data_IF_701329245152
#
_entry.id   IF_701329245152
#
_cell.length_a   1.000
_cell.length_b   1.000
_cell.length_c   1.000
_cell.angle_alpha   90.00
_cell.angle_beta   90.00
_cell.angle_gamma   90.00
#
_symmetry.space_group_name_H-M   'P 1'
#
loop_
_entity.id
_entity.type
_entity.pdbx_description
1 polymer ?
#
# COMPACT_ATOMS: atom_id res chain seq x y z
N UNK A 1 17.98 17.05 20.90
CA UNK A 1 18.05 15.76 20.71
C UNK A 1 17.97 15.95 19.24
N UNK A 2 18.98 15.28 18.43
CA UNK A 2 19.95 15.40 17.16
C UNK A 2 18.66 14.77 15.75
N UNK A 3 18.28 15.55 14.73
CA UNK A 3 17.76 14.55 13.62
C UNK A 3 19.27 14.10 12.90
N UNK A 4 19.31 12.85 12.58
CA UNK A 4 19.51 11.68 12.02
C UNK A 4 18.75 11.34 10.69
N UNK A 5 19.73 11.31 9.74
CA UNK A 5 19.34 10.83 8.31
C UNK A 5 19.88 9.66 7.35
N UNK A 6 19.28 9.60 6.29
CA UNK A 6 20.03 8.19 5.44
C UNK A 6 21.26 8.34 5.13
N UNK A 7 21.80 9.69 5.85
CA UNK A 7 23.34 9.17 5.41
C UNK A 7 24.01 8.85 6.79
N UNK A 8 23.56 8.76 7.93
CA UNK A 8 24.16 8.08 9.08
C UNK A 8 23.28 6.14 8.89
N UNK A 9 24.73 5.64 8.85
CA UNK A 9 24.57 4.14 8.43
C UNK A 9 23.54 3.51 9.78
N UNK A 10 23.76 4.11 10.86
CA UNK A 10 22.47 3.06 11.88
C UNK A 10 21.35 3.82 11.54
N UNK A 11 20.91 4.82 11.37
CA UNK A 11 19.59 5.37 11.00
C UNK A 11 19.04 4.16 9.75
N UNK A 12 20.20 4.99 8.62
CA UNK A 12 19.63 3.87 7.38
C UNK A 12 19.29 2.52 7.93
N UNK A 13 20.36 1.75 8.87
CA UNK A 13 20.01 0.04 9.02
C UNK A 13 18.52 0.03 9.80
N UNK A 14 18.11 0.91 10.88
CA UNK A 14 16.95 0.94 11.38
C UNK A 14 15.95 1.50 10.89
N UNK A 15 16.17 2.50 9.88
CA UNK A 15 14.78 2.41 8.84
C UNK A 15 14.10 1.61 8.14
N UNK A 16 15.55 0.76 7.11
CA UNK A 16 15.41 -0.44 6.23
C UNK A 16 14.60 -1.41 7.58
N UNK A 17 14.80 -1.86 8.24
CA UNK A 17 13.99 -2.47 9.53
C UNK A 17 12.75 -2.18 9.81
N UNK A 18 12.66 -1.00 9.68
CA UNK A 18 10.78 -0.53 10.43
C UNK A 18 10.31 -0.95 9.25
N UNK A 19 11.02 -0.54 7.90
CA UNK A 19 10.04 -0.82 6.57
C UNK A 19 9.85 -2.11 6.53
N UNK A 20 10.58 -3.02 6.61
CA UNK A 20 10.52 -4.32 6.44
C UNK A 20 9.50 -4.53 8.02
N UNK A 21 9.63 -4.32 9.03
CA UNK A 21 8.42 -4.94 10.49
C UNK A 21 7.15 -4.22 9.57
N UNK A 22 7.11 -3.44 9.03
CA UNK A 22 5.52 -2.86 8.63
C UNK A 22 5.26 -3.78 7.35
N UNK A 23 6.29 -3.66 6.28
CA UNK A 23 5.66 -4.80 5.08
C UNK A 23 4.46 -3.74 4.44
N UNK A 24 4.05 -5.11 3.65
CA UNK A 24 2.88 -4.52 2.36
C UNK A 24 3.47 -3.48 1.45
N UNK A 25 2.79 -3.12 1.31
CA UNK A 25 3.53 -1.49 0.02
C UNK A 25 4.94 -0.76 0.76
N UNK A 26 5.20 -0.76 1.79
CA UNK A 26 5.97 -0.15 2.85
C UNK A 26 7.70 -0.70 2.71
N UNK A 27 8.06 -1.74 1.86
CA UNK A 27 9.74 -2.48 2.04
C UNK A 27 10.59 -1.85 1.16
N UNK A 28 11.82 -1.84 1.82
CA UNK A 28 12.89 -1.54 0.76
C UNK A 28 12.49 -1.31 -0.60
N UNK A 29 12.06 -2.45 -1.18
CA UNK A 29 11.88 -3.51 -2.74
C UNK A 29 10.66 -2.15 -3.27
N UNK A 30 9.86 -1.90 -2.42
CA UNK A 30 8.91 -1.32 -2.78
C UNK A 30 9.60 0.58 -3.15
N UNK A 31 10.38 0.84 -2.37
CA UNK A 31 10.99 1.83 -3.05
C UNK A 31 10.99 2.10 -4.03
N UNK A 32 12.16 0.90 -4.48
CA UNK A 32 12.39 0.66 -6.36
C UNK A 32 11.63 0.56 -7.29
N UNK A 33 10.76 0.01 -6.77
CA UNK A 33 9.05 -0.36 -7.38
C UNK A 33 8.80 1.19 -7.70
N UNK A 34 8.66 1.75 -6.67
CA UNK A 34 8.01 3.56 -6.46
C UNK A 34 8.87 4.03 -7.56
N UNK A 35 9.76 4.25 -7.58
CA UNK A 35 10.85 5.02 -8.33
C UNK A 35 10.65 4.84 -10.07
N UNK A 36 10.36 3.18 -10.19
CA UNK A 36 10.04 3.19 -11.54
C UNK A 36 8.46 3.19 -11.94
N UNK A 37 7.69 3.22 -11.52
CA UNK A 37 6.19 2.96 -11.19
C UNK A 37 5.63 4.36 -11.39
N UNK A 38 6.65 5.32 -10.67
CA UNK A 38 5.98 6.72 -11.02
C UNK A 38 6.67 7.20 -12.11
N UNK A 39 8.25 7.07 -12.49
CA UNK A 39 8.81 7.56 -13.18
C UNK A 39 9.24 9.00 -12.70
N UNK A 40 9.21 8.95 -12.01
CA UNK A 40 9.73 10.48 -10.69
C UNK A 40 11.31 10.36 -10.09
N UNK A 41 11.91 11.29 -10.60
CA UNK A 41 13.34 11.72 -9.65
C UNK A 41 13.00 12.09 -8.15
N UNK A 42 13.09 11.26 -7.08
CA UNK A 42 12.75 11.17 -5.64
C UNK A 42 14.08 11.79 -5.13
N UNK A 43 13.91 12.41 -4.73
CA UNK A 43 14.86 12.82 -3.60
C UNK A 43 14.40 12.63 -1.69
N UNK A 44 15.12 11.42 -1.45
CA UNK A 44 14.73 11.17 -0.16
C UNK A 44 15.11 11.96 1.10
N UNK A 45 14.22 12.49 1.61
CA UNK A 45 13.91 13.57 3.05
C UNK A 45 13.56 12.64 4.26
N UNK A 46 13.66 11.29 4.10
CA UNK A 46 13.40 11.29 5.27
C UNK A 46 14.51 10.78 6.50
N UNK A 47 13.78 11.21 7.90
CA UNK A 47 14.73 11.54 9.02
C UNK A 47 14.17 11.12 9.96
N UNK A 48 15.26 10.55 11.44
CA UNK A 48 14.56 10.60 12.43
C UNK A 48 15.09 10.97 13.90
N UNK A 49 14.44 10.91 14.70
CA UNK A 49 14.96 11.59 16.32
C UNK A 49 14.53 10.04 17.21
N UNK A 50 15.90 9.68 17.64
CA UNK A 50 15.90 8.71 18.83
C UNK A 50 15.95 9.38 19.90
N UNK A 51 15.15 8.51 21.07
CA UNK A 51 15.28 9.38 22.68
C UNK A 51 15.18 8.19 23.51
N UNK A 52 15.23 8.18 24.88
CA UNK A 52 15.95 7.22 25.75
C UNK A 52 15.20 5.61 25.25
N UNK A 53 13.63 6.18 25.22
CA UNK A 53 12.68 4.85 25.42
C UNK A 53 12.12 4.41 23.88
N UNK A 54 12.50 5.65 23.37
CA UNK A 54 11.70 5.46 22.07
C UNK A 54 12.83 6.34 20.64
N UNK A 55 11.54 6.67 19.37
CA UNK A 55 12.03 6.91 18.57
C UNK A 55 11.19 7.38 17.22
N UNK A 56 10.63 8.22 17.00
CA UNK A 56 10.22 8.81 15.67
C UNK A 56 10.97 8.54 14.19
N UNK A 57 10.52 8.57 13.00
CA UNK A 57 10.88 8.41 11.84
C UNK A 57 9.55 9.04 10.73
N UNK A 58 10.09 10.19 10.16
CA UNK A 58 9.29 10.67 9.12
C UNK A 58 9.74 9.95 7.70
N UNK A 59 9.45 9.29 7.48
CA UNK A 59 8.77 8.93 5.93
C UNK A 59 8.70 10.09 5.10
N UNK A 60 9.66 10.79 4.18
CA UNK A 60 9.18 11.50 3.47
C UNK A 60 10.44 11.55 2.41
N UNK A 61 9.49 12.22 1.25
CA UNK A 61 10.44 12.32 -0.30
C UNK A 61 9.71 13.71 -0.70
N UNK A 62 10.69 14.11 -1.68
CA UNK A 62 10.56 15.56 -2.46
C UNK A 62 10.69 14.98 -3.86
N UNK A 63 9.72 15.24 -5.16
CA UNK A 63 10.28 15.38 -6.38
C UNK A 63 9.10 16.72 -6.62
N UNK A 64 9.83 16.77 -8.18
CA UNK A 64 9.08 17.98 -8.96
C UNK A 64 8.37 17.23 -10.16
N UNK A 65 7.21 18.03 -9.95
CA UNK A 65 6.04 18.06 -10.91
C UNK A 65 5.61 19.16 -11.30
N UNK A 66 5.71 19.10 -12.75
CA UNK A 66 5.03 20.52 -13.87
C UNK A 66 5.58 21.80 -12.92
N UNK A 67 6.85 21.89 -12.42
CA UNK A 67 7.24 22.67 -11.61
C UNK A 67 7.21 23.06 -10.40
N UNK A 68 6.20 22.40 -10.02
CA UNK A 68 6.07 22.46 -8.28
C UNK A 68 6.99 21.30 -7.43
N UNK A 69 7.33 21.21 -6.31
CA UNK A 69 7.78 20.38 -5.24
C UNK A 69 6.60 19.67 -4.82
N UNK A 70 6.18 18.73 -4.82
CA UNK A 70 5.66 17.61 -4.37
C UNK A 70 6.24 16.78 -3.20
N UNK A 71 5.71 16.94 -1.76
CA UNK A 71 6.04 16.14 -0.66
C UNK A 71 5.44 15.14 -0.37
N UNK A 72 5.90 13.86 -0.41
CA UNK A 72 5.07 12.63 0.12
C UNK A 72 6.25 11.48 0.19
N UNK A 73 5.68 10.51 -0.04
CA UNK A 73 6.94 9.50 0.01
C UNK A 73 6.68 7.83 -1.08
N UNK A 74 7.76 8.17 -1.71
CA UNK A 74 7.76 7.62 -3.25
C UNK A 74 6.10 7.61 -3.91
N UNK A 75 5.72 8.78 -4.02
CA UNK A 75 4.23 8.68 -4.95
C UNK A 75 3.25 8.23 -4.22
N UNK A 76 3.49 7.17 -2.52
CA UNK A 76 2.36 7.26 -1.34
C UNK A 76 2.00 8.84 -0.83
N UNK A 77 1.34 8.84 0.19
CA UNK A 77 1.46 9.94 1.32
C UNK A 77 2.51 9.58 2.28
N UNK A 78 3.43 10.87 2.20
CA UNK A 78 4.34 10.70 3.71
C UNK A 78 3.97 10.59 4.78
N UNK A 79 4.11 9.64 5.90
CA UNK A 79 3.93 9.67 6.96
C UNK A 79 4.77 9.21 8.31
N UNK A 80 4.42 9.13 9.31
CA UNK A 80 5.34 8.81 10.81
C UNK A 80 5.57 8.00 11.55
N UNK A 81 6.72 6.82 11.68
CA UNK A 81 6.73 5.79 12.38
C UNK A 81 6.97 6.01 13.86
N UNK A 82 6.39 5.36 14.52
CA UNK A 82 6.44 5.98 16.45
C UNK A 82 7.19 4.60 17.10
N UNK A 83 7.69 4.73 17.61
CA UNK A 83 7.67 3.44 18.71
C UNK A 83 8.16 3.91 20.60
N UNK A 84 7.66 3.49 20.89
CA UNK A 84 8.06 3.98 22.16
C UNK A 84 7.39 4.87 23.06
N UNK A 85 7.50 5.25 24.17
CA UNK A 85 6.84 6.25 24.89
C UNK A 85 7.88 6.70 26.16
N UNK A 86 7.30 7.61 26.82
CA UNK A 86 8.27 8.45 28.08
C UNK A 86 8.15 9.66 27.76
N UNK A 87 9.04 10.29 28.83
CA UNK A 87 9.17 11.67 28.93
C UNK A 87 9.79 12.51 28.22
N UNK A 88 10.87 12.17 27.30
CA UNK A 88 11.31 12.57 26.59
C UNK A 88 10.85 12.85 25.12
N UNK A 89 9.77 11.99 24.96
CA UNK A 89 8.57 11.77 23.83
C UNK A 89 8.33 13.49 23.08
N UNK A 90 7.77 14.09 23.88
CA UNK A 90 7.18 15.46 23.65
C UNK A 90 8.52 16.18 23.03
N UNK A 91 9.66 16.15 23.47
CA UNK A 91 10.78 16.89 23.08
C UNK A 91 10.89 16.63 21.66
N UNK A 92 11.18 15.27 21.58
CA UNK A 92 11.07 14.89 20.02
C UNK A 92 10.19 15.27 19.36
N UNK A 93 9.21 15.00 19.40
CA UNK A 93 7.90 15.72 18.74
C UNK A 93 8.19 16.82 18.16
N UNK A 94 8.64 18.10 19.19
CA UNK A 94 8.82 19.35 18.88
C UNK A 94 10.07 19.36 17.80
N UNK A 95 10.98 18.67 18.04
CA UNK A 95 12.33 18.22 17.39
C UNK A 95 11.86 18.25 15.61
N UNK A 96 11.25 16.84 15.83
CA UNK A 96 10.66 16.60 14.38
C UNK A 96 9.91 17.48 13.65
N UNK A 97 8.88 18.44 14.15
CA UNK A 97 8.18 19.09 13.86
C UNK A 97 8.59 20.39 13.70
N UNK A 98 9.91 20.77 13.91
CA UNK A 98 10.36 22.30 13.49
C UNK A 98 11.41 21.56 12.11
N UNK A 99 11.66 20.60 11.97
CA UNK A 99 12.43 19.89 10.91
C UNK A 99 11.44 19.99 9.46
N UNK A 100 10.05 18.76 10.32
CA UNK A 100 9.54 18.68 9.12
C UNK A 100 8.96 20.06 8.55
N UNK A 101 8.48 21.43 8.90
CA UNK A 101 7.87 22.36 8.30
C UNK A 101 9.53 23.07 7.63
N UNK A 102 10.58 23.06 8.31
CA UNK A 102 11.97 23.35 7.37
C UNK A 102 11.98 22.97 6.26
N UNK A 103 11.47 21.44 6.25
CA UNK A 103 11.58 21.14 4.94
C UNK A 103 10.55 21.44 3.95
N UNK A 104 9.97 21.50 4.14
CA UNK A 104 8.39 22.35 3.21
C UNK A 104 8.24 24.40 3.11
N UNK A 105 9.69 24.91 3.72
CA UNK A 105 9.54 26.25 3.61
C UNK A 105 9.80 26.45 1.84
N UNK A 106 10.03 25.74 0.93
CA UNK A 106 9.64 25.79 -0.27
C UNK A 106 8.70 26.41 -1.30
N UNK A 107 7.46 26.08 -0.42
CA UNK A 107 6.05 26.17 -0.67
C UNK A 107 6.34 24.53 -1.43
N UNK A 108 5.04 24.55 -2.35
CA UNK A 108 4.22 23.50 -2.98
C UNK A 108 3.38 22.45 -2.70
N UNK A 109 3.50 20.84 -3.18
CA UNK A 109 2.32 20.16 -2.48
C UNK A 109 2.77 19.23 -1.31
N UNK A 110 1.81 19.29 -0.53
CA UNK A 110 2.09 18.28 0.37
C UNK A 110 1.14 17.25 0.76
N UNK A 111 1.59 15.43 0.80
CA UNK A 111 0.78 14.87 0.87
C UNK A 111 1.20 13.93 2.12
N UNK A 112 0.39 13.87 2.83
CA UNK A 112 0.88 13.07 4.02
C UNK A 112 -0.81 12.35 4.92
N UNK A 113 -0.21 11.18 5.13
CA UNK A 113 -1.49 10.48 6.01
C UNK A 113 -0.75 10.17 7.70
N UNK A 114 -2.66 10.05 8.44
CA UNK A 114 -1.59 9.63 9.65
C UNK A 114 -3.05 8.77 9.79
N UNK A 115 -3.33 7.69 10.65
CA UNK A 115 -4.09 6.97 11.02
C UNK A 115 -4.94 7.85 12.06
N UNK A 116 -6.56 7.96 11.79
CA UNK A 116 -7.34 8.26 12.90
C UNK A 116 -7.70 8.24 14.20
N UNK A 117 -6.79 9.11 15.07
CA UNK A 117 -6.98 8.75 16.48
C UNK A 117 -6.21 10.51 17.26
N UNK A 118 -5.97 10.46 18.44
CA UNK A 118 -5.86 12.03 18.46
C UNK A 118 -4.37 12.80 17.43
N UNK A 119 -5.12 13.68 16.86
CA UNK A 119 -3.99 14.61 15.66
C UNK A 119 -2.74 14.68 16.03
N UNK A 120 -1.54 13.70 15.41
CA UNK A 120 -0.25 14.09 15.91
C UNK A 120 -0.17 15.38 15.53
N UNK A 121 1.17 16.10 16.28
CA UNK A 121 2.08 17.41 15.97
C UNK A 121 2.10 17.90 14.68
N UNK A 122 2.43 16.92 13.88
CA UNK A 122 2.49 16.76 12.17
C UNK A 122 1.00 16.99 11.62
N UNK A 123 0.33 16.93 11.81
CA UNK A 123 -1.29 17.43 11.17
C UNK A 123 -1.48 18.80 11.82
N UNK A 124 -1.27 18.87 13.40
CA UNK A 124 -1.55 19.99 13.69
C UNK A 124 -0.88 21.56 13.03
N UNK A 125 0.81 21.03 12.96
CA UNK A 125 1.21 22.21 12.02
C UNK A 125 0.26 22.33 10.75
N UNK A 126 0.18 21.00 9.39
CA UNK A 126 -0.24 21.19 8.24
C UNK A 126 -1.78 21.73 8.54
N UNK A 127 -3.05 21.59 9.33
CA UNK A 127 -4.00 22.17 9.60
C UNK A 127 -3.56 24.09 10.27
N UNK A 128 -2.82 24.04 10.52
CA UNK A 128 -1.77 25.65 11.04
C UNK A 128 -1.49 26.57 9.77
N UNK A 129 -1.28 25.29 8.38
CA UNK A 129 -0.56 26.10 7.17
C UNK A 129 -1.85 25.95 6.41
N UNK A 130 -2.73 25.12 6.78
CA UNK A 130 -4.49 25.88 6.02
C UNK A 130 -4.66 24.62 5.42
N UNK A 131 -3.85 23.27 5.63
CA UNK A 131 -3.97 22.34 4.83
C UNK A 131 -5.09 21.38 5.79
N UNK A 132 -6.32 21.69 5.06
CA UNK A 132 -7.50 20.55 5.19
C UNK A 132 -7.71 18.91 5.36
N UNK A 133 -7.87 18.26 6.41
CA UNK A 133 -7.44 16.66 5.64
C UNK A 133 -9.07 16.21 5.22
N UNK A 134 -8.50 15.30 4.87
CA UNK A 134 -10.02 13.94 4.21
C UNK A 134 -9.53 12.85 4.61
N UNK A 135 -10.84 12.31 4.88
CA UNK A 135 -10.91 10.59 5.65
C UNK A 135 -10.62 9.90 4.34
N UNK A 136 -9.50 8.86 4.87
CA UNK A 136 -9.13 7.54 3.95
C UNK A 136 -9.91 6.78 4.30
N UNK A 137 -10.40 5.73 3.75
CA UNK A 137 -11.20 4.53 4.02
C UNK A 137 -10.36 3.58 3.65
N UNK A 138 -9.87 2.74 4.35
CA UNK A 138 -9.48 0.86 4.04
C UNK A 138 -9.96 0.15 4.30
N UNK A 139 -10.36 -0.58 3.52
CA UNK A 139 -11.04 -2.14 3.69
C UNK A 139 -9.68 -3.27 4.22
N UNK A 140 -9.86 -3.36 5.05
CA UNK A 140 -8.74 -3.98 6.14
C UNK A 140 -9.52 -5.89 7.03
N UNK A 141 -8.43 -7.04 6.62
CA UNK A 141 -9.17 -8.28 6.87
C UNK A 141 -7.94 -8.49 8.34
N UNK A 142 -8.45 -9.34 9.01
CA UNK A 142 -7.67 -9.35 10.34
C UNK A 142 -6.96 -10.89 9.55
N UNK A 143 -6.20 -11.28 9.59
CA UNK A 143 -5.58 -12.50 9.48
C UNK A 143 -5.71 -13.54 10.62
N UNK A 144 -6.81 -14.07 10.62
CA UNK A 144 -7.07 -15.34 12.00
C UNK A 144 -7.52 -16.36 11.76
N UNK A 145 -8.35 -17.45 11.90
CA UNK A 145 -8.57 -18.59 11.41
C UNK A 145 -9.72 -18.44 10.62
N UNK A 146 -9.14 -19.48 9.36
CA UNK A 146 -10.11 -19.78 8.11
C UNK A 146 -12.13 -19.41 8.30
N UNK A 147 -12.14 -20.20 9.15
CA UNK A 147 -13.99 -20.10 10.09
C UNK A 147 -14.30 -18.56 9.85
N UNK A 148 -13.38 -17.73 10.71
CA UNK A 148 -13.65 -16.67 10.86
C UNK A 148 -13.98 -15.49 10.07
N UNK A 149 -12.94 -15.47 8.96
CA UNK A 149 -12.70 -15.09 8.16
C UNK A 149 -13.79 -15.24 7.12
N UNK A 150 -14.00 -16.46 6.63
CA UNK A 150 -15.19 -16.94 6.24
C UNK A 150 -16.85 -16.25 6.45
N UNK A 151 -16.48 -16.32 7.73
CA UNK A 151 -17.77 -15.86 8.22
C UNK A 151 -18.36 -14.07 7.98
N UNK A 152 -17.35 -13.70 8.54
CA UNK A 152 -16.96 -12.02 8.30
C UNK A 152 -16.96 -11.73 6.44
N UNK A 153 -17.43 -12.68 5.79
CA UNK A 153 -17.48 -12.75 4.02
C UNK A 153 -18.75 -12.52 3.75
N UNK A 154 -19.26 -11.97 2.35
CA UNK A 154 -20.65 -11.90 2.07
C UNK A 154 -20.78 -13.06 1.80
N UNK A 155 -22.14 -13.87 1.72
CA UNK A 155 -22.61 -14.84 1.74
C UNK A 155 -22.28 -15.21 0.08
N UNK A 156 -22.68 -14.62 -1.11
CA UNK A 156 -22.33 -14.73 -2.27
C UNK A 156 -20.70 -15.13 -2.30
N UNK A 157 -19.84 -14.60 -1.72
CA UNK A 157 -18.32 -14.99 -1.88
C UNK A 157 -18.05 -15.81 -1.13
N UNK A 158 -18.58 -16.23 -0.57
CA UNK A 158 -18.11 -17.80 -0.03
C UNK A 158 -18.89 -18.92 -0.88
N UNK A 159 -19.15 -18.99 -1.99
CA UNK A 159 -20.32 -20.16 -2.42
C UNK A 159 -19.23 -19.48 -3.79
N UNK A 160 -18.39 -18.20 -3.97
CA UNK A 160 -17.98 -18.10 -5.48
C UNK A 160 -16.30 -18.75 -4.88
N UNK A 161 -16.08 -18.81 -3.58
CA UNK A 161 -14.94 -18.99 -3.39
C UNK A 161 -15.06 -20.69 -3.72
N UNK A 162 -16.08 -21.23 -3.35
CA UNK A 162 -16.12 -22.63 -3.42
C UNK A 162 -16.35 -22.76 -4.84
N UNK A 163 -17.03 -22.61 -5.28
CA UNK A 163 -16.58 -22.36 -6.88
C UNK A 163 -15.69 -22.45 -7.63
N UNK A 164 -14.69 -21.89 -7.24
CA UNK A 164 -13.53 -21.16 -7.62
C UNK A 164 -12.65 -22.58 -7.39
N UNK A 165 -12.67 -23.31 -6.52
CA UNK A 165 -11.59 -24.50 -6.03
C UNK A 165 -12.20 -25.38 -6.34
N UNK A 166 -13.69 -25.74 -6.81
CA UNK A 166 -13.30 -26.72 -8.14
C UNK A 166 -13.43 -26.82 -9.53
N UNK A 167 -13.65 -25.35 -9.84
CA UNK A 167 -13.15 -25.28 -11.05
C UNK A 167 -11.79 -24.34 -11.30
N UNK A 168 -11.73 -24.09 -10.31
CA UNK A 168 -10.18 -23.38 -11.45
C UNK A 168 -8.66 -24.12 -10.43
N UNK A 169 -7.99 -24.14 -11.37
CA UNK A 169 -6.77 -24.79 -10.80
C UNK A 169 -6.10 -23.46 -10.75
N UNK A 170 -5.70 -22.98 -9.14
CA UNK A 170 -4.47 -21.99 -9.14
C UNK A 170 -3.62 -22.44 -8.15
N UNK A 171 -2.41 -21.66 -8.72
CA UNK A 171 -0.92 -21.87 -8.33
C UNK A 171 -0.61 -20.47 -7.50
N UNK A 172 0.14 -20.46 -6.64
CA UNK A 172 0.90 -19.79 -5.72
C UNK A 172 2.27 -19.80 -6.61
N UNK A 173 2.84 -18.63 -6.61
CA UNK A 173 4.38 -18.24 -7.16
C UNK A 173 5.00 -17.67 -6.40
N UNK A 174 6.07 -18.13 -5.56
CA UNK A 174 6.69 -17.27 -5.03
C UNK A 174 8.12 -17.08 -5.40
N UNK A 175 8.86 -16.98 -3.94
CA UNK A 175 10.57 -16.76 -4.92
C UNK A 175 11.13 -17.75 -5.50
N UNK A 176 10.68 -19.56 -4.91
CA UNK A 176 11.53 -20.41 -5.03
C UNK A 176 11.02 -20.73 -6.17
N UNK A 177 10.00 -20.99 -6.91
CA UNK A 177 9.50 -21.15 -8.50
C UNK A 177 9.54 -20.06 -9.54
N UNK A 178 9.61 -18.82 -8.99
CA UNK A 178 8.98 -17.67 -10.32
C UNK A 178 10.25 -17.93 -11.27
N UNK A 179 9.66 -17.36 -12.29
CA UNK A 179 10.13 -17.39 -13.44
C UNK A 179 10.35 -15.84 -14.36
N UNK A 180 11.13 -15.81 -15.17
CA UNK A 180 10.82 -14.36 -15.79
C UNK A 180 9.53 -14.66 -17.20
N UNK A 181 9.62 -15.81 -17.80
CA UNK A 181 8.14 -16.21 -18.13
C UNK A 181 7.06 -16.03 -17.10
N UNK A 182 6.45 -16.20 -16.18
CA UNK A 182 5.70 -15.76 -15.43
C UNK A 182 5.36 -14.24 -15.57
N UNK A 183 5.85 -13.17 -15.39
CA UNK A 183 6.07 -11.67 -15.37
C UNK A 183 6.05 -10.92 -16.88
N UNK A 184 6.51 -11.98 -17.64
CA UNK A 184 6.22 -11.27 -19.44
C UNK A 184 4.95 -11.84 -19.78
N UNK A 185 4.31 -13.24 -18.99
CA UNK A 185 3.10 -13.26 -19.23
C UNK A 185 2.04 -12.34 -18.27
N UNK A 186 2.23 -11.75 -17.20
CA UNK A 186 1.34 -11.17 -16.88
C UNK A 186 1.50 -9.85 -17.13
N UNK A 187 2.50 -9.12 -17.48
CA UNK A 187 2.66 -8.04 -18.55
C UNK A 187 1.80 -7.98 -19.62
N UNK A 188 1.88 -9.03 -20.22
CA UNK A 188 1.32 -9.20 -21.62
C UNK A 188 -0.42 -9.63 -21.63
N UNK A 189 -0.72 -10.71 -20.25
CA UNK A 189 -1.99 -10.39 -20.19
C UNK A 189 -2.59 -9.40 -19.54
N UNK A 190 -2.34 -8.57 -18.69
CA UNK A 190 -2.59 -7.36 -18.10
C UNK A 190 -2.42 -5.74 -19.17
N UNK A 191 -1.70 -6.34 -20.14
CA UNK A 191 -1.94 -4.94 -21.89
C UNK A 191 -3.10 -5.69 -22.43
N UNK A 192 -3.35 -7.22 -22.69
CA UNK A 192 -4.39 -7.29 -23.69
C UNK A 192 -5.71 -7.44 -22.25
N UNK A 193 -6.07 -7.35 -21.59
CA UNK A 193 -7.34 -6.80 -20.84
C UNK A 193 -7.50 -5.85 -20.21
N UNK A 194 -6.49 -5.07 -20.29
CA UNK A 194 -6.65 -3.50 -20.10
C UNK A 194 -6.85 -2.96 -21.20
N UNK A 195 -6.66 -3.32 -22.67
CA UNK A 195 -6.37 -2.91 -23.77
C UNK A 195 -5.17 -1.65 -24.32
N UNK A 196 -4.47 -1.46 -22.85
CA UNK A 196 -3.19 -0.37 -23.52
C UNK A 196 -2.27 -1.06 -22.36
N UNK A 197 -1.17 -0.74 -22.30
CA UNK A 197 -0.13 -0.37 -21.53
C UNK A 197 -0.33 0.82 -20.54
N UNK A 198 -0.57 0.32 -19.37
CA UNK A 198 -1.19 1.00 -17.95
C UNK A 198 0.44 1.98 -17.15
N UNK A 199 1.75 1.21 -17.27
CA UNK A 199 3.09 1.16 -16.68
C UNK A 199 3.95 0.51 -17.51
N UNK A 200 4.89 1.08 -16.96
CA UNK A 200 6.05 0.35 -17.83
C UNK A 200 6.98 -0.91 -17.90
N UNK A 201 7.42 -1.05 -18.65
CA UNK A 201 8.36 -2.54 -17.90
C UNK A 201 9.11 -2.69 -17.10
N UNK A 202 10.08 -1.50 -16.88
CA UNK A 202 10.67 -1.57 -16.02
C UNK A 202 10.12 -2.12 -14.53
N UNK A 203 8.81 -1.37 -14.31
CA UNK A 203 8.11 -1.74 -13.13
C UNK A 203 7.00 -2.77 -13.05
N UNK A 204 7.40 -4.10 -14.30
CA UNK A 204 6.78 -5.07 -14.29
C UNK A 204 8.16 -5.72 -13.31
N UNK A 205 9.34 -5.60 -13.66
CA UNK A 205 10.53 -5.64 -13.42
C UNK A 205 10.79 -6.14 -11.88
N UNK A 206 10.59 -4.71 -11.42
CA UNK A 206 10.68 -4.27 -10.19
C UNK A 206 9.82 -5.12 -9.46
N UNK A 207 8.67 -5.48 -10.11
CA UNK A 207 7.53 -6.17 -9.07
C UNK A 207 7.87 -8.02 -9.55
N UNK A 208 8.61 -8.28 -10.40
CA UNK A 208 9.65 -9.67 -10.29
C UNK A 208 10.41 -9.51 -9.32
N UNK A 209 11.04 -8.82 -8.96
CA UNK A 209 12.73 -8.50 -7.77
C UNK A 209 11.36 -8.31 -6.84
N UNK A 210 10.53 -8.17 -6.65
CA UNK A 210 9.82 -8.08 -5.20
C UNK A 210 9.23 -9.50 -4.85
N UNK A 211 8.71 -10.52 -6.12
CA UNK A 211 8.51 -11.71 -6.08
C UNK A 211 9.92 -12.52 -5.38
N UNK A 212 11.03 -12.45 -6.37
CA UNK A 212 12.21 -13.07 -5.69
C UNK A 212 12.97 -12.41 -4.58
N UNK A 213 12.27 -11.64 -4.32
CA UNK A 213 13.05 -11.38 -2.63
C UNK A 213 12.36 -12.07 -1.93
N UNK A 214 10.97 -12.23 -2.07
CA UNK A 214 10.10 -12.80 -0.87
C UNK A 214 9.26 -11.57 -0.42
N UNK A 215 9.16 -10.42 -0.95
CA UNK A 215 8.36 -9.17 -0.48
C UNK A 215 6.77 -9.12 -1.46
N UNK A 216 6.66 -9.95 -2.41
CA UNK A 216 5.43 -10.67 -2.79
C UNK A 216 5.60 -11.94 -3.70
N UNK A 217 4.10 -12.06 -4.29
CA UNK A 217 3.93 -13.55 -4.26
C UNK A 217 2.49 -13.49 -5.58
N UNK A 218 2.58 -14.08 -6.45
CA UNK A 218 1.48 -14.77 -6.87
C UNK A 218 0.73 -15.37 -6.96
N UNK A 219 -0.73 -15.45 -7.59
CA UNK A 219 -1.46 -16.28 -7.17
C UNK A 219 -1.81 -16.26 -9.10
N UNK A 220 -1.49 -17.58 -9.86
CA UNK A 220 -1.88 -17.96 -11.21
C UNK A 220 -3.49 -18.45 -11.13
N UNK A 221 -4.53 -18.28 -11.61
CA UNK A 221 -5.38 -18.76 -12.31
C UNK A 221 -5.78 -19.83 -13.24
N UNK A 222 -6.03 -20.51 -13.86
CA UNK A 222 -6.66 -21.85 -14.82
C UNK A 222 -7.70 -22.23 -14.64
N UNK A 223 -8.35 -22.10 -15.89
CA UNK A 223 -9.57 -22.60 -16.46
C UNK A 223 -9.35 -23.42 -17.37
N UNK A 224 -9.78 -24.45 -17.33
CA UNK A 224 -9.23 -25.82 -18.50
C UNK A 224 -8.18 -25.71 -19.11
N UNK A 225 -7.07 -25.82 -18.33
CA UNK A 225 -5.72 -25.10 -18.35
C UNK A 225 -5.27 -23.83 -19.55
N UNK A 226 -6.73 -23.00 -19.52
CA UNK A 226 -6.34 -21.85 -19.87
C UNK A 226 -6.38 -20.38 -19.16
N UNK A 227 -4.90 -19.54 -18.98
CA UNK A 227 -5.20 -18.74 -17.94
C UNK A 227 -6.05 -17.68 -18.08
N UNK A 228 -6.79 -17.55 -17.02
CA UNK A 228 -7.94 -16.65 -16.92
C UNK A 228 -7.75 -15.45 -16.00
N UNK A 229 -6.86 -15.84 -14.62
CA UNK A 229 -6.42 -14.81 -13.80
C UNK A 229 -5.30 -14.77 -13.60
N UNK A 230 -4.37 -13.57 -13.20
CA UNK A 230 -3.43 -13.08 -12.35
C UNK A 230 -3.53 -12.38 -11.30
N UNK A 231 -3.27 -12.69 -10.03
CA UNK A 231 -3.31 -11.72 -9.15
C UNK A 231 -1.57 -11.82 -7.96
N UNK A 232 -1.27 -10.12 -8.02
CA UNK A 232 0.11 -10.17 -6.99
C UNK A 232 -0.50 -9.65 -6.09
N UNK A 233 0.38 -10.23 -4.80
CA UNK A 233 0.09 -10.00 -3.60
C UNK A 233 1.47 -9.19 -2.59
N UNK A 234 1.48 -7.88 -2.07
CA UNK A 234 2.93 -7.80 -1.20
C UNK A 234 2.53 -7.89 0.10
N UNK A 235 3.18 -9.28 0.78
CA UNK A 235 3.27 -9.73 2.16
C UNK A 235 4.75 -9.68 2.42
N UNK A 236 4.63 -9.17 3.46
CA UNK A 236 6.14 -9.17 4.35
C UNK A 236 5.38 -8.49 5.86
N UNK A 237 6.74 -8.40 6.70
CA UNK A 237 6.19 -8.07 8.19
C UNK A 237 4.95 -8.86 8.61
N UNK A 238 4.35 -7.76 9.37
CA UNK A 238 2.74 -7.51 9.48
C UNK A 238 1.87 -7.71 8.55
N UNK A 239 2.29 -7.18 7.43
CA UNK A 239 1.03 -7.22 6.51
C UNK A 239 1.17 -7.08 5.18
N UNK A 240 0.09 -7.68 4.72
CA UNK A 240 -0.07 -7.64 3.33
C UNK A 240 -1.03 -6.75 2.72
N UNK A 241 -0.98 -6.43 0.99
CA UNK A 241 -1.69 -5.70 0.21
C UNK A 241 -2.18 -6.55 -0.76
N UNK A 242 -3.71 -6.58 -1.46
CA UNK A 242 -3.94 -6.85 -2.97
C UNK A 242 -3.73 -6.47 -3.63
N UNK A 243 -2.13 -6.48 -4.27
CA UNK A 243 -1.52 -5.49 -5.02
C UNK A 243 -1.99 -5.20 -7.02
N UNK A 244 -2.44 -6.22 -7.54
CA UNK A 244 -2.24 -5.98 -8.67
C UNK A 244 -3.03 -7.35 -9.11
N UNK A 245 -4.45 -7.13 -9.39
CA UNK A 245 -5.45 -8.32 -10.33
C UNK A 245 -6.08 -8.47 -11.61
N UNK A 246 -5.50 -9.02 -12.46
CA UNK A 246 -5.96 -9.16 -13.96
C UNK A 246 -6.84 -10.57 -14.38
N UNK A 247 -8.08 -10.66 -15.04
CA UNK A 247 -8.89 -11.60 -15.39
C UNK A 247 -9.85 -11.62 -16.72
N UNK A 248 -9.44 -12.70 -17.51
CA UNK A 248 -10.86 -12.36 -18.66
C UNK A 248 -11.93 -11.99 -18.12
N UNK A 249 -12.05 -10.71 -18.85
CA UNK A 249 -13.53 -9.92 -19.04
C UNK A 249 -14.65 -11.07 -20.10
N UNK A 250 -14.54 -11.38 -20.22
CA UNK A 250 -15.64 -12.22 -21.22
C UNK A 250 -15.71 -13.68 -20.50
N UNK A 251 -15.04 -13.98 -19.54
CA UNK A 251 -15.60 -14.38 -18.61
C UNK A 251 -15.72 -14.50 -17.01
N UNK A 252 -16.51 -12.94 -16.82
CA UNK A 252 -16.93 -12.19 -15.81
C UNK A 252 -18.13 -13.34 -15.79
N UNK A 253 -18.76 -13.79 -15.99
CA UNK A 253 -20.09 -14.67 -15.71
C UNK A 253 -19.77 -16.09 -14.89
N UNK A 254 -18.28 -16.47 -14.89
CA UNK A 254 -17.90 -16.75 -13.52
C UNK A 254 -17.31 -16.10 -12.59
N UNK A 255 -17.14 -16.42 -11.52
CA UNK A 255 -16.55 -15.65 -10.10
C UNK A 255 -14.76 -15.54 -9.91
N UNK A 256 -13.86 -15.95 -11.27
CA UNK A 256 -12.98 -16.04 -11.00
C UNK A 256 -11.48 -15.60 -10.27
N UNK A 257 -12.12 -14.40 -10.02
CA UNK A 257 -11.34 -13.61 -8.69
C UNK A 257 -10.94 -14.02 -7.35
N UNK A 258 -12.70 -14.48 -6.42
CA UNK A 258 -12.80 -14.78 -5.67
C UNK A 258 -11.68 -15.88 -4.79
N UNK A 259 -11.74 -16.75 -5.52
CA UNK A 259 -10.58 -18.12 -5.25
C UNK A 259 -9.22 -17.97 -5.15
N UNK A 260 -9.09 -17.07 -6.09
CA UNK A 260 -7.46 -16.20 -6.42
C UNK A 260 -7.10 -15.21 -4.68
N UNK A 261 -7.97 -14.38 -4.68
CA UNK A 261 -8.11 -13.80 -4.05
C UNK A 261 -7.94 -14.52 -2.31
N UNK A 262 -8.73 -15.23 -2.37
CA UNK A 262 -8.74 -16.03 -0.92
C UNK A 262 -7.47 -16.83 -0.33
N UNK A 263 -7.30 -17.49 -1.58
CA UNK A 263 -5.79 -17.82 -1.92
C UNK A 263 -4.27 -17.06 -1.53
N UNK A 264 -4.85 -15.68 -1.52
CA UNK A 264 -3.44 -14.58 -1.33
C UNK A 264 -3.67 -14.34 -0.02
N UNK A 265 -4.97 -14.06 0.40
CA UNK A 265 -5.37 -13.93 2.08
C UNK A 265 -4.98 -15.10 2.92
N UNK A 266 -4.65 -16.88 2.47
CA UNK A 266 -4.21 -17.48 3.39
C UNK A 266 -2.95 -17.73 3.17
N UNK A 267 -2.28 -17.33 2.44
CA UNK A 267 -0.64 -17.67 1.77
C UNK A 267 -0.27 -16.68 2.51
N UNK A 268 -0.47 -15.38 2.38
CA UNK A 268 0.25 -13.89 3.13
C UNK A 268 -0.07 -14.00 4.72
N UNK A 269 -0.92 -15.20 5.43
CA UNK A 269 -0.79 -15.15 7.04
C UNK A 269 -0.06 -16.27 7.10
N UNK A 270 0.24 -17.36 5.83
CA UNK A 270 1.01 -18.49 6.20
C UNK A 270 2.50 -17.75 6.50
N UNK A 271 2.71 -16.99 5.17
CA UNK A 271 3.96 -15.96 5.79
C UNK A 271 4.12 -15.22 6.59
N UNK A 272 3.17 -14.87 7.90
CA UNK A 272 3.11 -14.48 9.02
C UNK A 272 2.50 -12.96 8.94
N UNK A 273 2.11 -12.87 7.91
CA UNK A 273 1.36 -11.41 8.11
C UNK A 273 -0.35 -11.63 9.12
N UNK A 274 -0.48 -10.40 9.68
CA UNK A 274 -1.47 -10.53 10.61
C UNK A 274 -2.71 -9.50 9.97
N UNK A 275 -2.42 -8.95 9.08
CA UNK A 275 -3.68 -7.80 8.34
C UNK A 275 -3.39 -7.93 7.09
N UNK A 276 -4.30 -7.89 5.97
CA UNK A 276 -4.23 -8.00 4.65
C UNK A 276 -5.66 -6.94 4.06
N UNK A 277 -4.79 -5.77 3.50
CA UNK A 277 -5.63 -4.41 2.91
C UNK A 277 -5.95 -5.12 1.63
N UNK A 278 -7.27 -4.79 1.85
CA UNK A 278 -7.74 -4.67 -0.15
C UNK A 278 -7.79 -3.29 -0.60
N UNK A 279 -7.12 -2.12 -0.05
CA UNK A 279 -6.89 -1.07 -0.52
C UNK A 279 -8.04 -0.05 -0.17
N UNK A 280 -8.21 1.21 -1.12
CA UNK A 280 -9.21 2.15 -0.26
C UNK A 280 -10.42 1.53 -0.85
N UNK A 281 -11.55 2.00 0.03
CA UNK A 281 -12.94 2.08 0.01
C UNK A 281 -13.30 3.49 -0.38
N UNK A 282 -13.64 3.60 -1.44
CA UNK A 282 -14.58 4.61 -1.52
C UNK A 282 -16.50 4.44 -1.49
N UNK A 283 -17.13 5.38 -1.53
CA UNK A 283 -19.02 5.18 -1.59
C UNK A 283 -18.98 6.39 -2.32
N UNK A 284 -20.74 6.09 -2.90
CA UNK A 284 -21.00 7.42 -3.45
C UNK A 284 -21.49 8.36 -3.01
N UNK A 285 -21.73 9.61 -3.66
CA UNK A 285 -21.60 10.68 -2.89
C UNK A 285 -20.78 10.93 -1.41
N UNK A 286 -19.81 10.28 -1.23
CA UNK A 286 -18.57 10.75 -0.38
C UNK A 286 -17.30 10.88 -1.12
N UNK A 287 -16.85 12.35 -0.41
CA UNK A 287 -15.22 12.83 -1.14
C UNK A 287 -14.35 11.83 -0.43
N UNK A 288 -13.93 11.70 -1.78
CA UNK A 288 -12.56 10.93 -1.50
C UNK A 288 -11.33 11.18 -0.86
N UNK A 289 -10.40 10.36 -0.27
CA UNK A 289 -8.84 11.33 0.12
C UNK A 289 -8.41 12.03 -1.26
N UNK A 290 -8.92 12.00 -2.49
CA UNK A 290 -8.07 13.20 -3.15
C UNK A 290 -9.40 14.49 -3.15
N UNK A 291 -9.91 14.16 -2.76
CA UNK A 291 -11.21 15.96 -2.81
C UNK A 291 -12.35 15.44 -4.19
N UNK A 292 -12.28 14.37 -4.52
CA UNK A 292 -13.15 14.07 -5.71
C UNK A 292 -14.39 13.18 -5.46
N UNK A 293 -15.28 13.58 -5.69
CA UNK A 293 -16.52 12.26 -5.69
C UNK A 293 -16.17 11.28 -6.61
N UNK A 294 -15.92 10.02 -6.20
CA UNK A 294 -15.74 8.85 -6.51
C UNK A 294 -16.83 8.49 -7.68
N UNK A 295 -16.50 7.96 -8.85
CA UNK A 295 -16.87 7.22 -9.96
C UNK A 295 -17.94 5.98 -9.95
N UNK A 296 -18.78 5.57 -10.56
CA UNK A 296 -19.35 4.07 -10.15
C UNK A 296 -18.63 3.55 -10.09
N UNK A 297 -17.62 3.36 -11.06
CA UNK A 297 -16.63 2.36 -11.16
C UNK A 297 -15.89 2.01 -10.01
N UNK A 298 -14.95 3.17 -9.43
CA UNK A 298 -14.74 3.36 -8.27
C UNK A 298 -14.97 2.35 -7.32
N UNK A 299 -16.40 2.94 -6.88
CA UNK A 299 -17.58 2.39 -6.13
C UNK A 299 -17.75 0.88 -6.15
N UNK A 300 -17.91 0.62 -7.38
CA UNK A 300 -18.58 -0.77 -7.50
C UNK A 300 -16.93 -1.39 -7.31
N UNK A 301 -15.80 -1.55 -7.50
CA UNK A 301 -14.68 -1.93 -7.10
C UNK A 301 -14.68 -1.50 -5.57
N UNK A 302 -14.83 -0.77 -4.97
CA UNK A 302 -15.12 -0.74 -3.18
C UNK A 302 -15.78 -1.66 -2.42
N UNK A 303 -16.99 -1.64 -3.51
CA UNK A 303 -18.37 -2.74 -2.68
C UNK A 303 -17.90 -4.04 -3.40
N UNK A 304 -17.13 -4.53 -4.24
CA UNK A 304 -16.57 -6.02 -4.50
C UNK A 304 -15.27 -6.19 -3.27
N UNK A 305 -14.94 -5.49 -3.31
CA UNK A 305 -13.39 -5.42 -2.04
C UNK A 305 -13.96 -5.57 -0.66
N UNK A 306 -14.77 -4.90 -0.28
CA UNK A 306 -15.59 -4.88 1.09
C UNK A 306 -16.13 -6.23 1.12
N UNK A 307 -16.82 -7.50 0.13
CA UNK A 307 -17.82 -8.29 0.22
C UNK A 307 -16.79 -9.53 0.53
N UNK A 308 -14.95 -9.29 1.02
CA UNK A 308 -14.29 -10.30 1.11
C UNK A 308 -14.34 -10.41 2.97
N UNK A 309 -15.57 -9.30 3.91
CA UNK A 309 -15.58 -8.96 5.46
C UNK A 309 -13.92 -8.05 5.64
N UNK A 310 -14.03 -8.35 6.67
CA UNK A 310 -13.27 -7.38 7.73
C UNK A 310 -13.53 -5.89 7.92
N UNK A 311 -12.61 -5.40 8.78
CA UNK A 311 -12.96 -4.23 9.27
C UNK A 311 -12.65 -2.87 8.48
N UNK A 312 -13.54 -2.25 8.40
CA UNK A 312 -13.20 -0.55 7.45
C UNK A 312 -12.36 0.44 8.83
N UNK A 313 -10.82 0.80 8.14
CA UNK A 313 -10.29 1.58 9.07
C UNK A 313 -10.40 3.07 8.26
N UNK A 314 -10.14 4.22 9.12
CA UNK A 314 -9.65 5.06 8.96
C UNK A 314 -8.40 5.91 9.13
N UNK A 315 -8.76 6.92 8.43
CA UNK A 315 -7.28 7.77 8.11
C UNK A 315 -7.73 9.00 8.05
N UNK A 316 -6.45 10.31 8.24
CA UNK A 316 -6.06 11.63 7.59
C UNK A 316 -5.33 11.45 6.67
N UNK A 317 -5.96 11.75 5.68
CA UNK A 317 -5.04 12.63 4.12
C UNK A 317 -5.15 14.09 4.44
N UNK A 318 -3.37 14.55 4.12
CA UNK A 318 -3.94 16.12 4.29
C UNK A 318 -2.91 15.98 3.19
N UNK A 319 -3.60 16.88 1.90
CA UNK A 319 -3.46 16.54 0.67
C UNK A 319 -3.71 18.09 0.12
N UNK A 320 -2.51 18.85 -0.18
CA UNK A 320 -2.97 20.56 -0.58
C UNK A 320 -1.39 21.31 -0.76
N UNK A 321 -1.93 22.67 -0.99
CA UNK A 321 -0.83 23.33 -1.66
C UNK A 321 -0.30 24.02 -0.31
N UNK A 322 1.06 24.05 0.11
CA UNK A 322 1.25 25.03 0.73
C UNK A 322 1.19 26.28 0.53
N UNK A 323 1.05 27.50 1.26
CA UNK A 323 0.95 28.56 1.02
C UNK A 323 1.87 29.12 1.75
N UNK A 324 3.08 29.24 1.20
CA UNK A 324 4.42 29.64 2.20
C UNK A 324 4.70 31.24 1.91
#
# INVERSE_FOLDING_TARGET
>A
MKIVTLSDPLFAQLYRRRLLDLGGLSTPGHIDYYRCYYEADFTDLSFGVSYPEGEIICLLTRHELNGLAHYGWYGQPARLLYQGDGEKKRQAELVVQAHFISLLQGGGVVDFQELSGDTSFISKALLSMGISPRVCFEQVIRLTANTTMLANMRKVFRQNINWGSHNLECKIIDKDCITEDYFQRFEEFHIAVSGRRTRSHDSWMEQMRLVQTGENFLVVSNLNEKLVGMSLFAASGKRAYYSVGVYERELFHFPLSHYSIWLGILHSRDMGCVEFSMGESVYNNVINSLGHLSTEKECNISHFKRGFGGDIRSSLRFYGDLNV
#
